data_IF_837764767899
#
_entry.id   IF_837764767899
#
_cell.length_a   1.000
_cell.length_b   1.000
_cell.length_c   1.000
_cell.angle_alpha   90.00
_cell.angle_beta   90.00
_cell.angle_gamma   90.00
#
_symmetry.space_group_name_H-M   'P 1'
#
loop_
_entity.id
_entity.type
_entity.pdbx_description
1 polymer ?
#
# COMPACT_ATOMS: atom_id res chain seq x y z
N UNK A 1 -21.94 -24.00 -7.90
CA UNK A 1 -20.66 -22.97 -7.35
C UNK A 1 -19.56 -23.39 -7.66
N UNK A 2 -18.71 -22.17 -8.14
CA UNK A 2 -16.87 -22.55 -9.06
C UNK A 2 -16.07 -22.53 -7.82
N UNK A 3 -15.30 -22.84 -8.52
CA UNK A 3 -14.14 -22.80 -7.54
C UNK A 3 -13.47 -21.56 -6.85
N UNK A 4 -14.00 -20.33 -7.51
CA UNK A 4 -14.17 -18.75 -6.99
C UNK A 4 -14.92 -18.43 -6.05
N UNK A 5 -16.63 -18.80 -6.18
CA UNK A 5 -17.18 -19.09 -5.06
C UNK A 5 -17.37 -19.44 -3.89
N UNK A 6 -16.40 -20.78 -4.34
CA UNK A 6 -16.09 -21.69 -2.72
C UNK A 6 -15.24 -20.46 -1.91
N UNK A 7 -14.33 -20.08 -2.43
CA UNK A 7 -13.01 -18.91 -2.25
C UNK A 7 -13.91 -18.01 -1.22
N UNK A 8 -14.68 -17.41 -1.91
CA UNK A 8 -15.08 -15.94 -1.59
C UNK A 8 -15.93 -16.49 -0.67
N UNK A 9 -16.99 -17.66 -0.66
CA UNK A 9 -17.38 -18.06 0.80
C UNK A 9 -16.34 -18.52 1.61
N UNK A 10 -15.39 -19.10 1.42
CA UNK A 10 -14.20 -19.27 2.59
C UNK A 10 -13.34 -17.85 3.03
N UNK A 11 -13.89 -16.95 2.22
CA UNK A 11 -12.89 -15.34 2.94
C UNK A 11 -13.72 -14.92 3.32
N UNK A 12 -15.01 -14.78 3.58
CA UNK A 12 -16.44 -14.33 4.07
C UNK A 12 -16.21 -14.68 5.76
N UNK A 13 -15.99 -15.94 5.56
CA UNK A 13 -16.48 -16.84 6.98
C UNK A 13 -14.87 -16.56 7.57
N UNK A 14 -14.00 -16.22 6.83
CA UNK A 14 -12.32 -15.81 7.98
C UNK A 14 -11.72 -14.49 7.91
N UNK A 15 -12.41 -13.68 7.26
CA UNK A 15 -11.84 -12.46 7.49
C UNK A 15 -12.32 -11.73 8.75
N UNK A 16 -13.52 -11.85 9.03
CA UNK A 16 -14.10 -11.28 10.65
C UNK A 16 -13.68 -11.87 11.77
N UNK A 17 -12.63 -13.26 11.32
CA UNK A 17 -12.16 -14.18 12.58
C UNK A 17 -10.31 -13.59 12.73
N UNK A 18 -9.91 -13.26 13.73
CA UNK A 18 -8.52 -12.85 14.24
C UNK A 18 -7.87 -13.99 14.39
N UNK A 19 -6.71 -14.01 13.64
CA UNK A 19 -6.42 -14.82 13.02
C UNK A 19 -4.15 -14.58 14.15
N UNK A 20 -4.17 -15.78 14.91
CA UNK A 20 -3.22 -15.76 15.43
C UNK A 20 -1.63 -15.35 14.54
N UNK A 21 -0.93 -14.79 15.50
CA UNK A 21 0.87 -14.32 14.59
C UNK A 21 1.12 -16.17 14.07
N UNK A 22 0.99 -16.83 15.12
CA UNK A 22 1.79 -18.41 15.04
C UNK A 22 1.19 -19.16 14.01
N UNK A 23 -0.10 -18.80 13.93
CA UNK A 23 -1.22 -19.85 12.94
C UNK A 23 -0.42 -19.01 11.76
N UNK A 24 -0.56 -17.61 11.41
CA UNK A 24 0.02 -16.90 10.04
C UNK A 24 1.73 -17.20 9.98
N UNK A 25 2.19 -17.74 11.01
CA UNK A 25 3.96 -17.71 10.43
C UNK A 25 3.92 -19.08 10.11
N UNK A 26 2.91 -20.17 10.54
CA UNK A 26 2.41 -21.35 9.65
C UNK A 26 2.09 -21.26 8.36
N UNK A 27 1.05 -20.71 8.25
CA UNK A 27 0.02 -20.59 7.18
C UNK A 27 1.29 -20.14 5.70
N UNK A 28 1.70 -19.16 6.24
CA UNK A 28 2.60 -18.41 5.39
C UNK A 28 4.04 -19.62 5.17
N UNK A 29 4.44 -20.20 5.74
CA UNK A 29 5.90 -21.21 5.83
C UNK A 29 4.94 -22.36 4.49
N UNK A 30 3.71 -22.58 5.06
CA UNK A 30 3.49 -24.01 4.60
C UNK A 30 3.16 -23.24 2.83
N UNK A 31 2.67 -22.16 2.70
CA UNK A 31 2.51 -21.81 1.40
C UNK A 31 3.81 -21.67 0.43
N UNK A 32 5.05 -21.03 1.05
CA UNK A 32 5.92 -20.74 0.55
C UNK A 32 6.53 -21.92 0.55
N UNK A 33 6.71 -23.04 1.24
CA UNK A 33 7.54 -24.65 0.95
C UNK A 33 6.27 -25.02 -0.10
N UNK A 34 5.55 -24.56 -0.22
CA UNK A 34 5.09 -25.44 -1.52
C UNK A 34 4.80 -24.90 -2.72
N UNK A 35 5.07 -23.41 -2.63
CA UNK A 35 5.55 -22.97 -3.95
C UNK A 35 3.94 -22.89 -4.99
N UNK A 36 4.05 -23.23 -6.03
CA UNK A 36 3.06 -23.40 -6.93
C UNK A 36 2.50 -24.48 -6.66
N UNK A 37 2.19 -25.12 -6.12
CA UNK A 37 1.27 -26.46 -5.13
C UNK A 37 0.89 -26.00 -4.00
N UNK A 38 0.43 -24.45 -3.71
CA UNK A 38 0.26 -24.19 -2.34
C UNK A 38 -1.47 -24.00 -2.49
N UNK A 39 -2.04 -24.91 -1.45
CA UNK A 39 -3.59 -25.01 -1.60
C UNK A 39 -4.41 -24.03 -1.81
N UNK A 40 -5.11 -23.45 -2.71
CA UNK A 40 -6.08 -22.14 -2.85
C UNK A 40 -6.72 -21.29 -1.53
N UNK A 41 -7.44 -22.71 -0.63
CA UNK A 41 -7.86 -22.19 0.40
C UNK A 41 -7.02 -21.45 1.79
N UNK A 42 -5.06 -21.96 1.58
CA UNK A 42 -4.54 -21.46 2.27
C UNK A 42 -4.01 -20.31 2.26
N UNK A 43 -3.97 -19.58 0.99
CA UNK A 43 -3.39 -18.56 -0.16
C UNK A 43 -4.58 -17.16 0.73
N UNK A 44 -6.05 -18.33 0.37
CA UNK A 44 -7.37 -17.56 0.96
C UNK A 44 -7.47 -17.02 2.37
N UNK A 45 -6.93 -17.88 3.10
CA UNK A 45 -6.48 -17.64 4.72
C UNK A 45 -5.41 -16.41 4.29
N UNK A 46 -4.29 -16.62 3.86
CA UNK A 46 -3.86 -15.35 4.55
C UNK A 46 -4.04 -14.02 3.89
N UNK A 47 -4.36 -14.41 2.72
CA UNK A 47 -5.33 -13.08 2.14
C UNK A 47 -6.71 -12.42 3.20
N UNK A 48 -7.30 -13.08 3.46
CA UNK A 48 -8.31 -12.79 4.29
C UNK A 48 -7.48 -11.87 5.59
N UNK A 49 -6.65 -12.24 6.39
CA UNK A 49 -6.20 -11.68 7.31
C UNK A 49 -5.34 -10.44 7.31
N UNK A 50 -5.13 -10.39 5.88
CA UNK A 50 -4.82 -8.74 5.42
C UNK A 50 -5.58 -8.23 5.36
N UNK A 51 -7.08 -8.76 4.49
CA UNK A 51 -8.34 -7.83 4.46
C UNK A 51 -8.65 -7.63 6.31
N UNK A 52 -8.64 -8.28 7.09
CA UNK A 52 -8.94 -8.20 8.58
C UNK A 52 -8.08 -7.45 8.90
N UNK A 53 -7.37 -6.96 8.46
CA UNK A 53 -6.19 -6.05 9.34
C UNK A 53 -6.02 -4.85 8.73
N UNK A 54 -6.31 -4.77 7.38
CA UNK A 54 -6.88 -3.35 6.92
C UNK A 54 -8.23 -2.75 6.93
N UNK A 55 -9.12 -3.57 7.38
CA UNK A 55 -10.38 -2.79 7.38
C UNK A 55 -11.69 -3.12 8.74
N UNK A 56 -10.72 -4.07 9.50
CA UNK A 56 -11.81 -4.60 10.85
C UNK A 56 -10.98 -4.66 12.42
N UNK A 57 -9.37 -4.64 11.58
CA UNK A 57 -8.39 -4.74 12.90
C UNK A 57 -7.07 -3.89 12.70
N UNK A 58 -6.96 -2.54 11.90
CA UNK A 58 -6.03 -1.71 11.08
C UNK A 58 -4.61 -1.56 12.48
N UNK A 59 -4.81 -1.73 14.00
CA UNK A 59 -3.69 -1.62 14.78
C UNK A 59 -2.92 -3.02 14.45
N UNK A 60 -3.14 -4.31 14.02
CA UNK A 60 -3.35 -5.83 13.78
C UNK A 60 -1.95 -5.28 12.63
N UNK A 61 -1.97 -4.34 11.65
CA UNK A 61 -1.30 -4.32 10.31
C UNK A 61 0.18 -4.83 10.43
N UNK A 62 0.86 -4.11 11.20
CA UNK A 62 2.38 -4.68 12.05
C UNK A 62 2.14 -5.84 12.01
N UNK A 63 1.71 -6.58 13.41
CA UNK A 63 1.73 -8.25 13.63
C UNK A 63 1.81 -8.71 12.74
N UNK A 64 0.30 -8.93 11.76
CA UNK A 64 -0.17 -9.85 10.66
C UNK A 64 1.23 -9.36 9.39
N UNK A 65 1.26 -8.45 9.04
CA UNK A 65 2.89 -8.76 8.42
C UNK A 65 4.16 -9.05 8.31
N UNK A 66 4.13 -8.66 9.66
CA UNK A 66 5.44 -9.52 10.30
C UNK A 66 5.50 -10.72 10.54
N UNK A 67 4.29 -10.85 11.26
CA UNK A 67 3.58 -12.87 10.97
C UNK A 67 4.32 -13.80 9.57
N UNK A 68 3.23 -12.67 8.45
CA UNK A 68 3.31 -12.99 7.57
C UNK A 68 4.69 -13.73 6.79
N UNK A 69 5.74 -12.52 6.80
CA UNK A 69 6.87 -12.13 6.45
C UNK A 69 7.57 -12.97 6.99
N UNK A 70 7.94 -13.03 8.54
CA UNK A 70 8.79 -14.39 8.94
C UNK A 70 8.14 -15.91 8.82
N UNK A 71 6.94 -15.76 9.06
CA UNK A 71 6.74 -17.56 7.76
C UNK A 71 7.44 -18.06 6.49
N UNK A 72 6.88 -16.72 5.70
CA UNK A 72 7.15 -16.69 4.35
C UNK A 72 9.05 -16.42 4.21
N UNK A 73 9.42 -15.92 4.52
CA UNK A 73 11.13 -15.65 4.39
C UNK A 73 11.95 -16.63 5.37
N UNK A 74 11.31 -17.28 6.69
CA UNK A 74 12.26 -17.72 7.16
C UNK A 74 13.07 -16.41 8.35
N UNK A 75 13.04 -15.39 8.14
CA UNK A 75 14.01 -14.36 8.98
C UNK A 75 12.77 -13.10 10.02
N UNK A 76 13.27 -12.93 11.13
CA UNK A 76 12.93 -12.26 12.30
C UNK A 76 13.14 -10.84 11.08
N UNK A 77 11.76 -10.23 11.43
CA UNK A 77 12.25 -8.44 11.06
C UNK A 77 12.81 -7.72 11.97
N UNK A 78 13.89 -7.29 11.64
CA UNK A 78 14.78 -6.68 12.59
C UNK A 78 14.11 -5.38 13.26
N UNK A 79 13.64 -5.11 13.44
CA UNK A 79 13.43 -3.66 14.10
C UNK A 79 12.35 -3.96 14.80
N UNK A 80 12.03 -2.87 16.10
CA UNK A 80 11.47 -2.92 17.19
C UNK A 80 9.77 -3.10 16.60
N UNK A 81 9.26 -4.12 17.72
CA UNK A 81 7.91 -4.75 17.64
C UNK A 81 6.88 -3.61 17.80
N UNK A 82 6.19 -2.86 17.03
CA UNK A 82 5.04 -2.40 17.17
C UNK A 82 3.93 -3.03 17.42
N UNK A 83 3.54 -3.01 18.91
CA UNK A 83 2.27 -3.90 19.42
C UNK A 83 0.67 -3.47 19.25
N UNK A 84 -0.04 -4.57 19.31
CA UNK A 84 -1.21 -3.72 18.81
C UNK A 84 -2.01 -3.53 19.86
N UNK A 85 -3.40 -2.88 19.52
CA UNK A 85 -4.47 -2.76 20.42
C UNK A 85 -5.07 -4.01 20.93
N UNK A 86 -5.14 -3.72 22.34
CA UNK A 86 -6.25 -5.01 22.99
C UNK A 86 -7.59 -4.74 23.05
N UNK A 87 -8.15 -4.49 21.69
CA UNK A 87 -9.65 -4.50 20.90
C UNK A 87 -10.16 -5.31 20.59
N UNK A 88 -11.10 -5.43 20.60
CA UNK A 88 -11.80 -6.26 19.28
C UNK A 88 -12.17 -5.48 18.13
N UNK A 89 -12.05 -6.30 16.94
CA UNK A 89 -12.33 -6.15 15.55
C UNK A 89 -13.34 -5.45 15.57
N UNK A 90 -13.49 -4.51 14.30
CA UNK A 90 -14.96 -3.83 13.86
C UNK A 90 -15.73 -4.26 14.05
N UNK A 91 -16.95 -3.80 13.84
CA UNK A 91 -17.79 -4.41 13.14
C UNK A 91 -18.25 -3.89 11.78
N UNK A 92 -18.34 -5.33 10.64
CA UNK A 92 -18.26 -5.12 9.40
C UNK A 92 -19.27 -4.06 8.86
N UNK A 93 -18.57 -2.81 8.30
CA UNK A 93 -20.03 -2.06 7.81
C UNK A 93 -21.11 -2.55 6.48
N UNK A 94 -21.92 -2.70 6.35
CA UNK A 94 -23.06 -2.96 5.40
C UNK A 94 -22.85 -2.88 4.12
N UNK A 95 -22.47 -3.77 3.17
CA UNK A 95 -22.07 -3.72 1.64
C UNK A 95 -20.38 -3.25 1.38
N UNK A 96 -19.35 -3.39 2.92
CA UNK A 96 -18.29 -3.34 2.64
C UNK A 96 -17.91 -4.62 1.51
N UNK A 97 -17.96 -5.58 2.11
CA UNK A 97 -17.70 -6.60 0.93
C UNK A 97 -18.42 -6.69 -0.20
N UNK A 98 -19.67 -6.58 -0.15
CA UNK A 98 -19.70 -6.32 -2.03
C UNK A 98 -19.18 -5.37 -2.54
N UNK A 99 -18.86 -4.53 -2.52
CA UNK A 99 -17.73 -3.20 -3.26
C UNK A 99 -16.29 -3.86 -3.45
N UNK A 100 -15.82 -4.46 -2.23
CA UNK A 100 -14.60 -5.01 -2.66
C UNK A 100 -14.14 -5.89 -3.17
N UNK A 101 -15.75 -6.97 -3.03
CA UNK A 101 -15.53 -8.23 -3.86
C UNK A 101 -15.70 -7.46 -5.30
N UNK A 102 -16.09 -6.75 -5.56
CA UNK A 102 -16.24 -5.85 -6.81
C UNK A 102 -15.23 -5.22 -7.61
N UNK A 103 -14.44 -5.10 -6.88
CA UNK A 103 -13.06 -4.52 -7.41
C UNK A 103 -12.15 -5.44 -7.75
N UNK A 104 -12.40 -6.83 -6.43
CA UNK A 104 -11.53 -7.94 -6.86
C UNK A 104 -12.21 -8.54 -8.69
N UNK A 105 -13.62 -8.85 -8.67
CA UNK A 105 -13.90 -9.40 -9.82
C UNK A 105 -13.46 -8.49 -11.19
N UNK A 106 -13.70 -7.66 -10.98
CA UNK A 106 -13.39 -6.87 -11.95
C UNK A 106 -11.58 -6.46 -12.45
N UNK A 107 -10.96 -6.81 -11.42
CA UNK A 107 -9.59 -6.93 -11.20
C UNK A 107 -9.37 -7.96 -11.97
N UNK A 108 -9.67 -9.14 -11.70
CA UNK A 108 -9.21 -10.20 -11.92
C UNK A 108 -10.11 -10.27 -13.85
N UNK A 109 -10.83 -9.83 -13.93
CA UNK A 109 -11.24 -9.79 -15.68
C UNK A 109 -10.91 -8.64 -16.49
N UNK A 110 -9.46 -8.29 -15.92
CA UNK A 110 -8.76 -7.22 -16.66
C UNK A 110 -9.84 -6.04 -16.97
N UNK A 111 -10.03 -5.34 -16.32
CA UNK A 111 -11.30 -4.32 -16.20
C UNK A 111 -10.70 -3.44 -15.91
N UNK A 112 -9.99 -3.39 -15.25
CA UNK A 112 -9.52 -2.12 -14.07
C UNK A 112 -7.88 -1.84 -14.64
N UNK A 113 -7.99 -0.50 -14.69
CA UNK A 113 -6.37 -0.08 -15.12
C UNK A 113 -6.03 0.57 -13.27
N UNK A 114 -4.46 0.45 -13.16
CA UNK A 114 -4.10 1.04 -12.13
C UNK A 114 -4.99 2.51 -11.80
N UNK A 115 -5.33 3.22 -12.28
CA UNK A 115 -6.31 4.56 -11.60
C UNK A 115 -6.91 4.17 -11.21
N UNK A 116 -8.24 3.43 -12.07
CA UNK A 116 -9.65 2.88 -11.25
C UNK A 116 -9.69 1.72 -10.04
N UNK A 117 -8.46 1.30 -10.12
CA UNK A 117 -8.46 0.40 -8.56
C UNK A 117 -7.82 1.39 -7.62
N UNK A 118 -7.06 2.05 -7.92
CA UNK A 118 -6.69 3.15 -6.85
C UNK A 118 -8.09 4.02 -6.28
N UNK A 119 -8.84 4.67 -6.97
CA UNK A 119 -9.93 5.26 -7.37
C UNK A 119 -10.93 4.09 -6.03
N UNK A 120 -11.22 3.44 -6.31
CA UNK A 120 -12.34 1.87 -6.22
C UNK A 120 -11.76 1.79 -4.72
N UNK A 121 -10.52 1.47 -4.44
CA UNK A 121 -9.78 0.99 -3.17
C UNK A 121 -9.94 2.51 -2.22
N UNK A 122 -9.59 3.64 -2.53
CA UNK A 122 -9.83 4.50 -1.90
C UNK A 122 -11.45 5.19 -1.49
N UNK A 123 -12.23 4.67 -2.54
CA UNK A 123 -13.78 4.91 -2.20
C UNK A 123 -14.08 3.86 -1.36
N UNK A 124 -13.57 3.37 -0.59
CA UNK A 124 -14.02 1.89 0.15
C UNK A 124 -14.00 2.91 1.29
N UNK A 125 -13.07 3.74 1.55
CA UNK A 125 -13.05 4.40 2.84
C UNK A 125 -14.33 5.11 3.55
N UNK A 126 -15.81 4.92 2.63
CA UNK A 126 -16.84 5.50 2.89
C UNK A 126 -17.72 4.65 3.75
N UNK A 127 -17.31 3.47 3.80
CA UNK A 127 -17.44 2.51 4.69
C UNK A 127 -16.67 2.57 6.41
N UNK A 128 -15.99 3.45 6.25
CA UNK A 128 -15.06 3.50 7.82
C UNK A 128 -16.40 4.19 8.41
N UNK A 129 -16.26 4.10 9.84
CA UNK A 129 -17.01 4.89 10.82
C UNK A 129 -16.11 6.03 11.18
N UNK A 130 -16.40 6.99 11.86
CA UNK A 130 -15.57 7.80 12.73
C UNK A 130 -14.92 6.97 13.85
N UNK A 131 -15.56 6.24 14.17
CA UNK A 131 -14.54 4.77 15.64
C UNK A 131 -13.43 4.19 14.70
N UNK A 132 -13.95 3.80 13.54
CA UNK A 132 -12.59 3.03 12.71
C UNK A 132 -11.72 3.70 12.23
N UNK A 133 -11.61 4.99 11.96
CA UNK A 133 -11.24 6.13 11.39
C UNK A 133 -10.15 6.64 12.55
N UNK A 134 -10.92 7.16 13.40
CA UNK A 134 -9.92 7.26 14.83
C UNK A 134 -8.93 6.46 15.23
N UNK A 135 -9.51 5.04 14.70
CA UNK A 135 -8.83 3.42 15.35
C UNK A 135 -7.07 3.49 14.51
N UNK A 136 -7.78 4.08 13.35
CA UNK A 136 -6.93 4.47 11.85
C UNK A 136 -5.74 5.20 12.23
N UNK A 137 -6.18 6.47 12.98
CA UNK A 137 -5.19 7.44 13.98
C UNK A 137 -4.40 7.50 14.62
N UNK A 138 -5.22 6.31 15.36
CA UNK A 138 -4.23 6.24 17.11
C UNK A 138 -3.27 4.56 16.12
N UNK A 139 -3.49 4.11 15.95
CA UNK A 139 -2.48 3.48 15.44
C UNK A 139 -1.45 3.88 14.19
N UNK A 140 -1.61 5.03 13.43
CA UNK A 140 -0.61 5.42 12.36
C UNK A 140 0.41 6.24 13.15
N UNK A 141 0.15 6.85 14.77
CA UNK A 141 1.04 6.94 16.03
C UNK A 141 1.70 5.83 16.13
N UNK A 142 1.99 4.73 16.16
CA UNK A 142 2.65 4.06 16.99
C UNK A 142 4.33 3.49 15.64
N UNK A 143 4.16 4.38 14.56
CA UNK A 143 4.95 4.14 13.53
C UNK A 143 5.85 4.88 14.06
N UNK A 144 7.31 4.59 13.59
CA UNK A 144 8.25 5.81 13.94
C UNK A 144 8.38 6.73 13.46
N UNK A 145 8.70 8.19 13.92
CA UNK A 145 8.73 9.14 13.61
C UNK A 145 7.20 10.18 13.17
N UNK A 146 6.01 8.94 12.77
CA UNK A 146 4.76 9.51 12.45
C UNK A 146 4.43 11.15 13.45
N UNK A 147 4.20 10.54 14.52
CA UNK A 147 3.77 11.83 15.99
C UNK A 147 4.59 13.34 15.26
N UNK A 148 5.80 12.91 15.48
CA UNK A 148 6.74 13.79 15.59
C UNK A 148 6.78 14.45 13.89
N UNK A 149 6.65 13.83 12.80
CA UNK A 149 6.22 14.46 11.64
C UNK A 149 4.97 15.10 11.69
N UNK A 150 3.76 14.61 12.51
CA UNK A 150 2.20 15.02 12.30
C UNK A 150 2.58 16.86 12.83
N UNK A 151 3.54 16.65 13.57
CA UNK A 151 3.51 18.44 14.74
C UNK A 151 4.23 19.18 13.87
N UNK A 152 4.71 18.82 12.53
CA UNK A 152 4.93 19.89 11.44
C UNK A 152 4.14 20.53 10.89
N UNK A 153 4.32 22.03 9.80
CA UNK A 153 3.32 22.37 9.37
C UNK A 153 3.07 21.85 8.03
N UNK A 154 1.80 21.69 7.84
CA UNK A 154 1.38 21.64 6.52
C UNK A 154 2.63 21.40 5.36
N UNK A 155 2.78 20.81 4.89
CA UNK A 155 3.66 21.03 3.16
C UNK A 155 3.09 21.66 1.89
N UNK A 156 4.05 22.89 1.59
CA UNK A 156 3.52 24.00 0.83
C UNK A 156 3.45 22.38 -0.67
N UNK A 157 2.28 23.27 -1.49
CA UNK A 157 2.36 22.45 -2.76
C UNK A 157 3.68 22.17 -3.36
N UNK A 158 4.20 21.24 -4.11
CA UNK A 158 5.30 20.98 -4.65
C UNK A 158 4.98 22.16 -6.32
N UNK A 159 6.46 22.42 -6.49
CA UNK A 159 6.15 22.92 -8.02
C UNK A 159 6.86 22.09 -8.95
N UNK A 160 6.44 21.92 -10.43
CA UNK A 160 7.65 21.72 -11.17
C UNK A 160 8.95 22.76 -11.03
N UNK A 161 8.47 23.84 -11.62
CA UNK A 161 9.53 24.86 -11.42
C UNK A 161 10.42 24.51 -10.28
N UNK A 162 10.40 24.39 -9.07
CA UNK A 162 11.11 24.16 -7.90
C UNK A 162 12.00 22.99 -8.40
N UNK A 163 11.24 21.92 -8.25
CA UNK A 163 11.93 20.76 -8.95
C UNK A 163 13.20 21.01 -10.26
N UNK A 164 13.00 21.63 -11.07
CA UNK A 164 12.86 22.11 -12.09
C UNK A 164 14.84 22.65 -12.40
N UNK A 165 14.65 23.83 -10.86
CA UNK A 165 15.88 24.24 -10.59
C UNK A 165 16.81 24.00 -10.27
N UNK A 166 16.45 22.45 -9.41
CA UNK A 166 17.33 21.50 -8.84
C UNK A 166 18.82 21.33 -9.84
N UNK A 167 20.04 20.80 -9.38
CA UNK A 167 20.99 20.75 -10.15
C UNK A 167 20.63 19.31 -10.82
N UNK A 168 21.57 18.84 -11.75
CA UNK A 168 21.61 18.07 -12.76
C UNK A 168 22.07 16.66 -12.02
N UNK A 169 21.29 15.53 -11.77
CA UNK A 169 21.98 14.19 -10.96
C UNK A 169 21.53 14.65 -9.12
N UNK A 170 20.76 15.49 -8.77
CA UNK A 170 20.17 15.78 -7.80
C UNK A 170 18.57 15.05 -7.53
N UNK A 171 18.30 14.70 -6.39
CA UNK A 171 16.94 13.87 -6.17
C UNK A 171 15.73 14.65 -6.68
N UNK A 172 15.53 16.53 -6.55
CA UNK A 172 14.47 17.10 -7.61
C UNK A 172 14.87 17.27 -8.53
N UNK A 173 16.25 16.90 -8.84
CA UNK A 173 16.37 17.11 -10.65
C UNK A 173 15.45 15.46 -11.15
N UNK A 174 16.02 14.31 -10.29
CA UNK A 174 15.06 13.16 -10.85
C UNK A 174 13.73 13.22 -10.99
N UNK A 175 13.39 13.60 -9.86
CA UNK A 175 11.79 13.90 -9.43
C UNK A 175 11.30 14.77 -10.46
N UNK A 176 11.90 15.73 -10.98
CA UNK A 176 11.50 16.28 -11.98
C UNK A 176 11.07 15.75 -13.64
N UNK A 177 12.38 15.04 -13.80
CA UNK A 177 12.36 14.44 -14.90
C UNK A 177 11.67 13.10 -14.57
N UNK A 178 11.41 12.40 -13.95
CA UNK A 178 10.29 11.42 -13.59
C UNK A 178 8.94 11.74 -13.94
N UNK A 179 8.33 12.99 -13.11
CA UNK A 179 7.24 13.40 -13.63
C UNK A 179 6.69 13.71 -14.84
N UNK A 180 8.01 14.40 -15.26
CA UNK A 180 7.49 14.99 -16.86
C UNK A 180 7.46 13.86 -18.16
N UNK A 181 8.64 12.73 -17.80
CA UNK A 181 8.57 12.21 -18.99
C UNK A 181 8.19 11.13 -18.73
N UNK A 182 6.86 10.99 -17.49
CA UNK A 182 5.88 9.96 -17.84
C UNK A 182 4.41 10.57 -17.98
N UNK A 183 4.41 11.98 -17.65
CA UNK A 183 3.51 12.54 -17.64
C UNK A 183 2.72 12.51 -16.21
N UNK A 184 3.00 12.42 -15.80
CA UNK A 184 2.53 11.78 -13.98
C UNK A 184 1.76 13.71 -13.64
N UNK A 185 0.67 13.34 -12.65
CA UNK A 185 0.71 14.59 -11.87
C UNK A 185 1.17 14.31 -10.48
N UNK A 186 2.23 15.76 -9.90
CA UNK A 186 2.97 15.81 -8.57
C UNK A 186 1.99 15.25 -7.29
N UNK A 187 0.33 15.46 -7.61
CA UNK A 187 -0.50 14.69 -6.77
C UNK A 187 -1.20 14.24 -7.59
N UNK A 188 -1.54 13.01 -7.19
CA UNK A 188 -2.11 11.66 -8.08
C UNK A 188 -4.28 12.09 -7.48
N UNK A 189 -4.39 12.80 -6.53
CA UNK A 189 -5.42 12.95 -6.27
C UNK A 189 -5.89 13.90 -5.87
N UNK A 190 -6.77 15.10 -6.00
CA UNK A 190 -6.76 16.61 -5.08
C UNK A 190 -7.38 15.86 -3.96
N UNK A 191 -6.42 16.86 -3.00
CA UNK A 191 -6.18 16.58 -1.86
C UNK A 191 -7.58 17.44 -0.59
N UNK A 192 -8.04 18.36 -1.57
CA UNK A 192 -9.23 19.27 -1.58
C UNK A 192 -10.76 18.54 -2.27
N UNK A 193 -10.65 17.77 -3.00
CA UNK A 193 -11.77 16.85 -3.43
C UNK A 193 -12.12 15.74 -2.16
N UNK A 194 -11.13 15.31 -1.45
CA UNK A 194 -10.90 14.16 -0.93
C UNK A 194 -11.06 14.67 1.01
N UNK A 195 -10.88 15.97 0.82
CA UNK A 195 -11.18 16.40 2.12
C UNK A 195 -10.25 16.00 3.36
N UNK A 196 -9.14 15.56 2.23
CA UNK A 196 -7.75 15.04 3.68
C UNK A 196 -8.01 15.99 5.07
N UNK A 197 -7.89 17.54 4.67
CA UNK A 197 -7.80 18.56 5.55
C UNK A 197 -8.93 18.44 7.03
N UNK A 198 -9.70 17.41 6.73
CA UNK A 198 -10.75 16.68 7.87
C UNK A 198 -10.41 15.67 8.31
N UNK A 199 -9.60 15.14 7.99
CA UNK A 199 -9.14 13.81 9.05
C UNK A 199 -8.48 14.02 10.28
N UNK A 200 -8.59 13.40 10.94
CA UNK A 200 -7.87 13.50 12.31
C UNK A 200 -6.56 13.75 12.73
N UNK A 201 -5.57 14.36 12.86
CA UNK A 201 -4.14 13.87 13.27
C UNK A 201 -3.84 12.11 13.62
N UNK A 202 -2.88 11.54 13.03
CA UNK A 202 -2.29 12.31 12.20
C UNK A 202 -2.17 11.76 10.35
N UNK A 203 -3.75 12.01 10.65
CA UNK A 203 -3.75 11.15 9.01
C UNK A 203 -4.04 12.46 7.48
N UNK A 204 -4.13 13.33 8.51
CA UNK A 204 -3.99 14.69 7.52
C UNK A 204 -3.08 15.30 6.80
N UNK A 205 -1.97 15.07 7.55
CA UNK A 205 -0.49 15.33 7.32
C UNK A 205 -0.34 13.65 6.57
N UNK A 206 0.05 12.76 7.00
CA UNK A 206 0.17 11.52 6.61
C UNK A 206 -0.42 11.36 4.85
N UNK A 207 -1.48 11.41 4.72
CA UNK A 207 -2.28 11.62 3.37
C UNK A 207 -1.62 12.31 2.31
N UNK A 208 -1.38 13.53 3.19
CA UNK A 208 -0.74 14.69 2.35
C UNK A 208 0.16 14.59 1.85
N UNK A 209 1.45 13.84 2.77
CA UNK A 209 2.23 13.68 2.48
C UNK A 209 3.07 12.53 1.41
N UNK A 210 1.83 11.49 1.59
CA UNK A 210 1.89 10.20 0.92
C UNK A 210 1.41 10.77 -0.43
N UNK A 211 0.74 11.40 -1.24
CA UNK A 211 0.42 12.35 -2.20
C UNK A 211 1.64 12.86 -2.59
N UNK A 212 2.40 13.75 -2.23
CA UNK A 212 3.64 14.35 -2.39
C UNK A 212 4.55 13.63 -2.64
N UNK A 213 5.00 12.91 -1.58
CA UNK A 213 6.21 11.98 -1.41
C UNK A 213 6.32 10.88 -2.01
N UNK A 214 5.40 10.20 -2.20
CA UNK A 214 5.49 8.83 -3.08
C UNK A 214 6.51 8.37 -3.99
N UNK A 215 6.64 9.72 -4.75
CA UNK A 215 7.30 9.27 -6.08
C UNK A 215 9.26 9.01 -5.22
N UNK A 216 9.64 10.26 -4.50
CA UNK A 216 10.28 10.44 -3.69
C UNK A 216 11.04 8.98 -3.14
N UNK A 217 9.68 8.77 -2.28
CA UNK A 217 10.38 7.49 -1.93
C UNK A 217 10.59 5.82 -2.85
N UNK A 218 10.35 5.82 -4.15
CA UNK A 218 10.42 5.51 -5.30
C UNK A 218 11.78 5.48 -5.23
N UNK A 219 12.35 6.59 -5.49
CA UNK A 219 13.31 7.46 -5.90
C UNK A 219 14.68 6.77 -4.83
N UNK A 220 14.32 6.86 -3.67
CA UNK A 220 15.06 7.51 -2.75
C UNK A 220 15.26 5.83 -2.09
N UNK A 221 13.92 4.65 -1.61
CA UNK A 221 14.21 3.88 -1.27
C UNK A 221 14.67 2.43 -2.75
N UNK A 222 14.90 3.22 -3.64
CA UNK A 222 15.45 1.91 -4.84
C UNK A 222 14.11 1.06 -5.31
N UNK A 223 12.71 1.62 -5.63
CA UNK A 223 11.94 1.02 -6.46
C UNK A 223 11.69 2.20 -7.97
N UNK A 224 11.81 0.90 -8.80
CA UNK A 224 11.27 1.75 -10.01
C UNK A 224 9.58 1.70 -9.80
N UNK A 225 8.88 2.66 -10.93
CA UNK A 225 7.81 2.69 -11.37
C UNK A 225 6.77 2.05 -12.40
N UNK A 226 6.55 0.73 -11.68
CA UNK A 226 6.63 -1.00 -12.69
C UNK A 226 5.31 -1.30 -11.69
N UNK A 227 4.42 -1.92 -12.43
CA UNK A 227 3.47 -2.67 -12.23
C UNK A 227 4.09 -3.34 -10.08
N UNK A 228 5.27 -4.49 -10.73
CA UNK A 228 5.48 -5.32 -9.16
C UNK A 228 5.94 -4.12 -8.11
N UNK A 229 6.71 -3.02 -8.81
CA UNK A 229 7.01 -2.58 -7.67
C UNK A 229 6.32 -1.24 -7.09
N UNK A 230 5.18 -1.37 -7.51
CA UNK A 230 3.78 -0.13 -6.91
C UNK A 230 3.29 -1.11 -5.55
N UNK A 231 3.08 -2.73 -5.86
CA UNK A 231 3.02 -3.37 -5.22
C UNK A 231 4.06 -3.64 -3.54
N UNK A 232 5.27 -3.26 -4.11
CA UNK A 232 6.52 -3.23 -3.27
C UNK A 232 6.39 -2.13 -2.62
N UNK A 233 6.45 -0.77 -3.07
CA UNK A 233 6.48 0.18 -2.17
C UNK A 233 5.04 0.25 -1.36
N UNK A 234 3.83 -0.07 -2.26
CA UNK A 234 2.80 -0.52 -1.20
C UNK A 234 3.15 -0.76 0.24
N UNK A 235 3.81 -1.94 0.35
CA UNK A 235 4.33 -2.66 1.66
C UNK A 235 5.03 -2.24 2.07
N UNK A 236 6.10 -1.76 1.46
CA UNK A 236 7.08 -0.30 2.07
C UNK A 236 6.30 0.85 3.26
N UNK A 237 5.78 1.51 2.45
CA UNK A 237 5.52 2.69 2.80
C UNK A 237 3.79 2.11 4.31
N UNK A 238 3.65 1.19 4.07
CA UNK A 238 2.69 0.72 4.70
C UNK A 238 3.41 0.71 6.14
N UNK A 239 4.92 -0.30 6.42
CA UNK A 239 5.77 -0.62 6.65
C UNK A 239 6.38 0.28 7.60
N UNK A 240 6.81 1.63 7.17
CA UNK A 240 7.05 3.05 7.68
C UNK A 240 6.39 3.76 8.06
N UNK A 241 4.80 3.79 7.65
CA UNK A 241 3.71 5.06 7.63
C UNK A 241 2.76 4.41 8.73
N UNK A 242 2.58 3.19 8.66
CA UNK A 242 0.95 2.85 8.82
C UNK A 242 0.07 3.26 7.88
N UNK A 243 -0.12 3.10 6.60
CA UNK A 243 -0.54 3.47 5.59
C UNK A 243 -1.64 2.96 5.26
N UNK A 244 -3.02 3.11 6.15
CA UNK A 244 -4.08 1.98 5.88
C UNK A 244 -4.32 1.95 4.22
N UNK A 245 -4.47 2.65 3.16
CA UNK A 245 -4.88 2.60 1.76
C UNK A 245 -4.36 1.65 1.69
N UNK A 246 -2.78 1.71 1.80
CA UNK A 246 -1.71 0.47 1.18
C UNK A 246 -2.10 -0.90 1.90
N UNK A 247 -2.62 -0.90 2.92
CA UNK A 247 -2.92 -2.32 3.57
C UNK A 247 -4.32 -2.57 2.86
N UNK A 248 -5.49 -1.82 2.38
CA UNK A 248 -6.25 -2.10 1.82
C UNK A 248 -6.32 -2.56 0.40
N UNK A 249 -5.22 -2.01 -0.43
CA UNK A 249 -4.86 -2.23 -2.01
C UNK A 249 -3.93 -3.60 -1.86
N UNK A 250 -2.87 -4.18 -0.21
CA UNK A 250 -2.47 -5.41 -0.44
C UNK A 250 -3.36 -6.35 -0.35
N UNK A 251 -4.44 -6.00 0.33
CA UNK A 251 -5.24 -7.49 0.85
C UNK A 251 -6.39 -7.34 -0.53
N UNK A 252 -6.65 -6.81 -1.61
CA UNK A 252 -7.41 -6.57 -2.77
C UNK A 252 -6.03 -7.30 -3.67
N UNK A 253 -4.72 -6.85 -3.97
CA UNK A 253 -3.69 -8.02 -4.40
C UNK A 253 -3.84 -9.17 -3.46
N UNK A 254 -3.68 -9.76 -2.72
CA UNK A 254 -3.54 -10.85 -2.05
C UNK A 254 -4.72 -11.60 -2.37
N UNK A 255 -6.13 -11.01 -2.36
CA UNK A 255 -7.02 -11.74 -2.50
C UNK A 255 -6.86 -12.39 -4.43
N UNK A 256 -6.93 -11.14 -5.51
CA UNK A 256 -6.78 -11.22 -6.44
C UNK A 256 -5.56 -12.46 -7.02
N UNK A 257 -4.79 -12.44 -6.51
CA UNK A 257 -3.55 -13.19 -6.49
C UNK A 257 -3.72 -14.89 -5.64
N UNK A 258 -4.75 -14.80 -4.81
CA UNK A 258 -4.91 -16.11 -4.35
C UNK A 258 -6.18 -17.11 -5.59
N UNK A 259 -7.01 -16.16 -6.26
CA UNK A 259 -7.76 -16.66 -7.13
C UNK A 259 -7.11 -16.77 -8.39
N UNK A 260 -6.06 -16.10 -8.88
CA UNK A 260 -5.09 -16.44 -9.95
C UNK A 260 -4.16 -17.41 -9.54
N UNK A 261 -4.15 -17.98 -11.27
CA UNK A 261 -3.17 -19.30 -11.32
C UNK A 261 -2.17 -19.06 -10.26
N UNK A 262 -1.82 -20.34 -9.57
CA UNK A 262 -0.63 -20.81 -8.91
C UNK A 262 0.86 -19.64 -8.88
N UNK A 263 1.53 -19.58 -10.57
CA UNK A 263 2.32 -19.06 -10.65
C UNK A 263 2.90 -17.96 -9.96
N UNK A 264 1.76 -16.63 -9.92
CA UNK A 264 2.06 -15.55 -9.80
C UNK A 264 1.72 -15.41 -7.94
N UNK A 265 1.43 -16.11 -7.47
CA UNK A 265 1.02 -15.85 -6.05
C UNK A 265 2.74 -16.24 -5.07
N UNK A 266 3.76 -16.91 -5.59
CA UNK A 266 4.77 -17.01 -4.88
C UNK A 266 5.36 -15.51 -5.32
N UNK A 267 5.52 -14.84 -6.57
CA UNK A 267 5.74 -13.74 -6.63
C UNK A 267 5.58 -12.78 -6.24
N UNK A 268 4.14 -12.45 -5.92
CA UNK A 268 3.25 -11.37 -5.23
C UNK A 268 4.16 -11.63 -4.17
N UNK A 269 3.88 -12.44 -2.88
CA UNK A 269 4.24 -12.53 -1.37
C UNK A 269 5.68 -12.75 -1.44
N UNK A 270 6.59 -12.79 -2.33
CA UNK A 270 7.95 -12.71 -2.54
C UNK A 270 8.51 -11.23 -2.40
N UNK A 271 7.54 -10.88 -3.16
CA UNK A 271 7.63 -9.00 -3.33
C UNK A 271 7.31 -8.00 -1.73
N UNK A 272 5.87 -8.68 -1.64
CA UNK A 272 5.10 -7.98 -0.76
C UNK A 272 6.05 -8.16 1.06
N UNK A 273 6.47 -9.14 1.32
CA UNK A 273 7.32 -9.75 2.40
C UNK A 273 8.67 -9.00 2.56
N UNK A 274 9.46 -8.90 1.30
CA UNK A 274 10.58 -8.20 1.38
C UNK A 274 10.47 -7.06 1.14
N UNK A 275 9.59 -6.45 0.59
CA UNK A 275 9.55 -5.06 0.90
C UNK A 275 8.72 -4.11 2.00
N UNK A 276 8.01 -5.42 2.52
CA UNK A 276 7.50 -5.01 4.14
C UNK A 276 8.86 -5.03 4.86
N UNK A 277 9.80 -6.02 4.87
CA UNK A 277 10.89 -6.27 5.87
C UNK A 277 11.93 -5.19 5.33
N UNK A 278 11.71 -4.72 4.12
CA UNK A 278 12.31 -3.77 3.86
C UNK A 278 12.36 -2.01 4.81
N UNK A 279 10.50 -1.88 4.57
CA UNK A 279 10.29 -0.93 5.35
C UNK A 279 10.77 -0.75 6.90
N UNK A 280 10.43 -1.79 7.00
CA UNK A 280 10.57 -2.42 8.63
C UNK A 280 11.65 -1.91 9.30
N UNK A 281 12.93 -2.08 8.31
CA UNK A 281 14.25 -2.36 8.77
C UNK A 281 14.95 -1.12 8.06
N UNK A 282 14.10 0.02 7.46
CA UNK A 282 14.18 1.47 7.37
C UNK A 282 14.13 2.50 7.84
N UNK A 283 15.40 2.94 8.17
CA UNK A 283 15.14 4.63 9.20
C UNK A 283 13.59 5.27 8.53
N UNK A 284 13.03 5.85 9.64
CA UNK A 284 11.78 6.33 9.33
C UNK A 284 12.37 7.67 8.43
N UNK A 285 11.43 7.52 7.41
CA UNK A 285 11.53 8.55 5.61
C UNK A 285 10.68 9.56 5.81
N UNK A 286 9.45 9.39 6.69
CA UNK A 286 8.79 10.63 7.42
C UNK A 286 9.46 12.03 7.84
N UNK A 287 10.29 11.51 8.72
CA UNK A 287 11.26 12.51 8.69
C UNK A 287 11.88 13.30 7.91
N UNK A 288 12.82 12.90 7.37
CA UNK A 288 13.20 13.64 5.91
C UNK A 288 12.44 15.14 5.61
N UNK A 289 13.05 15.77 5.70
CA UNK A 289 12.89 17.23 4.80
C UNK A 289 13.52 17.37 3.71
N UNK A 290 12.60 16.83 3.40
CA UNK A 290 12.33 16.88 1.69
C UNK A 290 12.46 18.08 0.69
N UNK A 291 12.51 19.37 1.08
CA UNK A 291 12.35 20.72 0.33
C UNK A 291 14.18 20.64 1.23
N UNK A 292 14.77 20.07 1.76
CA UNK A 292 15.88 20.88 2.28
C UNK A 292 17.58 20.08 1.75
N UNK A 293 16.65 18.74 1.25
CA UNK A 293 17.50 17.80 0.82
C UNK A 293 17.55 17.32 -0.88
N UNK A 294 16.54 18.23 -1.86
CA UNK A 294 15.96 17.96 -3.21
C UNK A 294 17.29 18.18 -4.27
N UNK A 295 18.34 19.25 -3.65
CA UNK A 295 19.43 19.15 -3.87
C UNK A 295 20.82 18.38 -4.56
N UNK A 296 20.44 17.77 -3.67
CA UNK A 296 21.46 16.15 -3.08
C UNK A 296 21.02 15.10 -3.99
N UNK A 297 22.61 14.41 -5.15
CA UNK A 297 22.27 13.40 -4.95
C UNK A 297 21.33 12.17 -4.33
N UNK A 298 20.74 11.23 -4.24
CA UNK A 298 19.82 10.49 -4.05
C UNK A 298 21.40 9.85 -3.03
N UNK A 299 22.10 9.42 -3.56
CA UNK A 299 23.13 8.41 -3.30
C UNK A 299 23.61 9.26 -1.62
N UNK A 300 23.76 10.52 -1.95
CA UNK A 300 23.89 11.46 -0.47
C UNK A 300 22.85 11.09 0.48
N UNK A 301 21.74 10.96 -0.01
CA UNK A 301 20.77 11.25 0.79
C UNK A 301 20.51 9.79 1.48
N UNK A 302 20.73 8.87 0.83
CA UNK A 302 20.86 7.11 1.34
C UNK A 302 21.73 7.37 2.46
N UNK A 303 22.86 7.93 2.49
CA UNK A 303 23.94 7.92 3.50
C UNK A 303 23.82 8.34 4.42
N UNK A 304 22.94 9.40 4.47
CA UNK A 304 23.00 11.03 5.62
C UNK A 304 21.72 10.01 6.06
N UNK A 305 21.08 9.42 5.64
CA UNK A 305 20.23 8.82 6.53
C UNK A 305 20.05 7.39 6.22
N UNK A 306 20.87 6.76 6.79
CA UNK A 306 21.00 5.05 6.74
C UNK A 306 20.07 4.39 5.93
N UNK A 307 19.99 4.94 4.65
CA UNK A 307 18.73 4.35 3.78
C UNK A 307 19.45 3.14 3.08
N UNK A 308 18.82 2.15 2.58
CA UNK A 308 19.45 1.00 1.87
C UNK A 308 18.58 0.66 0.49
N UNK A 309 18.90 1.40 -0.48
CA UNK A 309 18.39 0.07 -1.51
C UNK A 309 17.21 -0.67 -1.57
N UNK A 310 16.17 -1.08 -2.49
CA UNK A 310 15.36 -2.26 -2.33
C UNK A 310 15.90 -3.29 -3.09
N UNK A 311 16.54 -4.13 -2.59
CA UNK A 311 16.61 -5.50 -2.80
C UNK A 311 16.07 -6.37 -3.64
N UNK A 312 15.25 -6.33 -4.60
CA UNK A 312 14.38 -7.04 -6.01
C UNK A 312 14.88 -8.12 -5.96
N UNK A 313 13.89 -8.98 -5.71
CA UNK A 313 14.09 -10.75 -6.09
C UNK A 313 13.71 -10.84 -7.13
N UNK A 314 12.91 -9.74 -8.24
CA UNK A 314 12.72 -10.37 -9.73
C UNK A 314 12.96 -9.20 -10.38
N UNK A 315 13.38 -9.00 -11.82
CA UNK A 315 13.14 -8.11 -12.58
C UNK A 315 11.84 -6.47 -12.15
N UNK A 316 11.91 -5.49 -11.71
CA UNK A 316 11.39 -4.74 -11.61
C UNK A 316 9.65 -4.89 -12.66
N UNK A 317 10.10 -4.94 -13.70
CA UNK A 317 8.78 -5.02 -14.93
C UNK A 317 8.70 -6.15 -15.60
N UNK A 318 8.66 -7.62 -14.11
CA UNK A 318 8.53 -8.68 -14.99
C UNK A 318 6.96 -8.52 -15.41
N UNK A 319 5.87 -8.10 -14.60
CA UNK A 319 4.33 -8.23 -14.92
C UNK A 319 4.47 -7.93 -16.40
N UNK A 320 5.13 -6.60 -17.06
CA UNK A 320 5.30 -5.81 -18.15
C UNK A 320 5.87 -6.70 -19.16
N UNK A 321 6.91 -7.46 -18.92
CA UNK A 321 7.27 -8.52 -19.84
C UNK A 321 6.25 -9.25 -19.80
N UNK A 322 5.70 -9.87 -19.34
CA UNK A 322 5.02 -11.08 -19.09
C UNK A 322 3.96 -10.75 -20.23
N UNK A 323 3.60 -9.56 -20.31
CA UNK A 323 2.31 -9.28 -20.57
C UNK A 323 2.51 -9.16 -22.57
N UNK A 324 3.34 -8.30 -22.27
CA UNK A 324 4.43 -8.58 -24.15
C UNK A 324 4.18 -9.91 -24.70
N UNK A 325 4.63 -10.74 -24.08
CA UNK A 325 4.41 -12.28 -24.76
C UNK A 325 2.87 -13.14 -24.87
N UNK A 326 1.76 -12.28 -23.87
CA UNK A 326 0.64 -12.55 -23.95
C UNK A 326 -0.10 -11.86 -24.85
N UNK A 327 0.08 -10.71 -25.77
CA UNK A 327 -0.67 -9.96 -26.55
C UNK A 327 -1.91 -9.93 -25.94
N UNK A 328 -1.87 -9.39 -24.47
CA UNK A 328 -3.24 -8.73 -24.31
C UNK A 328 -2.89 -7.10 -23.82
N UNK A 329 -3.60 -6.11 -24.18
CA UNK A 329 -3.72 -4.99 -23.55
C UNK A 329 -4.00 -4.35 -21.94
N UNK A 330 -2.70 -3.67 -21.73
CA UNK A 330 -2.77 -2.67 -20.56
C UNK A 330 -3.86 -3.39 -19.72
N UNK A 331 -2.69 -3.36 -18.76
CA UNK A 331 -3.42 -3.31 -16.88
C UNK A 331 -2.14 -3.01 -15.87
N UNK A 332 -0.74 -2.62 -16.54
CA UNK A 332 -0.16 -1.61 -15.04
C UNK A 332 1.02 -0.50 -16.25
N UNK A 333 0.64 -0.12 -17.82
CA UNK A 333 1.50 0.99 -18.11
C UNK A 333 1.62 1.97 -18.32
N UNK A 334 0.65 2.53 -16.92
CA UNK A 334 0.81 4.45 -16.84
C UNK A 334 0.37 4.10 -15.55
N UNK A 335 0.82 4.64 -14.81
CA UNK A 335 0.72 4.68 -13.40
C UNK A 335 -0.16 6.67 -13.64
N UNK A 336 -0.81 6.22 -13.25
CA UNK A 336 -1.97 7.55 -12.98
C UNK A 336 -1.79 8.39 -14.14
N UNK A 337 -2.90 9.16 -15.22
CA UNK A 337 -3.44 10.43 -15.62
C UNK A 337 -4.89 10.41 -15.60
N UNK A 338 -5.58 11.36 -15.35
CA UNK A 338 -6.57 11.81 -15.47
C UNK A 338 -8.53 11.50 -14.78
N UNK A 339 -9.08 12.29 -14.12
CA UNK A 339 -9.59 12.45 -13.86
C UNK A 339 -10.27 13.98 -13.72
N UNK A 340 -11.49 13.82 -14.45
CA UNK A 340 -12.74 14.98 -14.17
C UNK A 340 -13.79 14.51 -14.90
N UNK A 341 -14.65 13.81 -14.02
CA UNK A 341 -16.12 14.18 -13.94
C UNK A 341 -16.81 13.06 -13.44
N UNK A 342 -17.86 13.43 -12.16
CA UNK A 342 -18.97 12.54 -11.80
C UNK A 342 -18.42 11.86 -10.21
N UNK A 343 -18.41 12.23 -9.17
CA UNK A 343 -18.98 12.21 -7.91
C UNK A 343 -19.47 13.63 -6.99
N UNK A 344 -19.93 14.10 -8.04
CA UNK A 344 -20.62 15.00 -7.08
C UNK A 344 -22.00 14.50 -6.49
N UNK A 345 -21.83 14.10 -5.34
CA UNK A 345 -23.28 14.15 -4.62
C UNK A 345 -22.93 14.56 -3.28
N UNK A 346 -23.86 16.02 -2.95
CA UNK A 346 -23.54 16.88 -1.69
C UNK A 346 -23.59 16.21 -0.40
N UNK A 347 -22.19 16.28 0.33
CA UNK A 347 -22.93 16.40 1.91
C UNK A 347 -23.37 17.37 2.21
N UNK A 348 -24.59 17.09 2.89
CA UNK A 348 -25.43 17.91 3.16
C UNK A 348 -24.89 18.22 4.87
N UNK A 349 -25.10 19.83 5.26
CA UNK A 349 -24.85 20.22 6.86
C UNK A 349 -25.65 19.93 7.63
N UNK A 350 -26.01 18.76 8.10
CA UNK A 350 -27.34 19.11 9.23
C UNK A 350 -26.91 20.08 10.00
N UNK A 351 -27.28 20.59 9.85
CA UNK A 351 -27.28 21.93 10.98
C UNK A 351 -28.12 21.80 12.36
N UNK A 352 -27.88 21.88 13.63
CA UNK A 352 -28.57 21.84 14.98
C UNK A 352 -30.11 21.51 14.86
#
# INVERSE_FOLDING_TARGET
MTSGDKLKARFLRRVEKPVSREELKRLARSCKSAGKRAAPEDRMDIAAALAHAAFLAPDRTAETYDAVSEGWTGNAVKAARIEPFDRAPEPVPPGLWDEYWGIVEDGLAGKLDALAITQRTAALGKYFTDQATARVAEMAHLFEGVSQAAERDMPELISLSTLAACPQGSLGREFHDLIVDNKFDLEVLDRTEISIHALPQPLDYLNTRMLQAHDLWHITAGYETTALHEIAISAFQMAQFGHNYSAQFLSITAVISALSPARGYPILMDTVTSAWIHGRETPSMILIPWEDVWDQPVETIRRNYGIRPYERQYPADLIEQSRMLTGGLGMFTAVLHRVFTAVTGPLHPRRA
#
